data_IF_285242858962
#
_entry.id   IF_285242858962
#
_cell.length_a   1.000
_cell.length_b   1.000
_cell.length_c   1.000
_cell.angle_alpha   90.00
_cell.angle_beta   90.00
_cell.angle_gamma   90.00
#
_symmetry.space_group_name_H-M   'P 1'
#
loop_
_entity.id
_entity.type
_entity.pdbx_description
1 polymer ?
#
# COMPACT_ATOMS: atom_id res chain seq x y z
N UNK A 1 -1.15 34.22 -21.69
CA UNK A 1 -1.63 33.37 -20.50
C UNK A 1 -1.36 31.76 -20.93
N UNK A 2 -1.05 30.79 -20.02
CA UNK A 2 -0.88 29.09 -20.07
C UNK A 2 -2.70 29.27 -20.15
N UNK A 3 -2.94 27.91 -20.94
CA UNK A 3 -4.51 27.61 -20.36
C UNK A 3 -4.41 26.64 -19.26
N UNK A 4 -5.14 26.57 -18.05
CA UNK A 4 -5.39 25.76 -17.11
C UNK A 4 -6.49 24.78 -17.03
N UNK A 5 -5.77 23.55 -17.05
CA UNK A 5 -7.19 22.90 -17.23
C UNK A 5 -7.77 22.11 -15.45
N UNK A 6 -7.58 22.29 -15.07
CA UNK A 6 -7.50 21.98 -13.31
C UNK A 6 -8.10 20.82 -13.02
N UNK A 7 -7.38 19.57 -13.71
CA UNK A 7 -7.33 18.17 -13.65
C UNK A 7 -7.55 17.63 -11.84
N UNK A 8 -8.37 16.84 -11.68
CA UNK A 8 -8.32 16.39 -9.81
C UNK A 8 -7.68 15.25 -10.41
N UNK A 9 -7.42 14.49 -9.47
CA UNK A 9 -6.55 13.63 -8.89
C UNK A 9 -6.42 12.82 -7.68
N UNK A 10 -6.15 11.80 -6.73
CA UNK A 10 -5.88 11.61 -5.67
C UNK A 10 -4.36 10.97 -5.45
N UNK A 11 -3.64 10.92 -4.05
CA UNK A 11 -2.77 11.10 -4.01
C UNK A 11 -2.56 9.42 -4.04
N UNK A 12 -3.34 8.31 -3.08
CA UNK A 12 -2.77 7.10 -2.40
C UNK A 12 -4.14 6.86 -1.76
N UNK A 13 -4.30 6.77 -0.47
CA UNK A 13 -4.86 5.80 0.63
C UNK A 13 -6.44 6.27 0.83
N UNK A 14 -7.35 5.33 0.42
CA UNK A 14 -8.33 5.80 0.56
C UNK A 14 -9.26 4.40 1.53
N UNK A 15 -9.67 5.42 2.70
CA UNK A 15 -10.16 4.30 3.69
C UNK A 15 -11.44 3.46 3.61
N UNK A 16 -11.60 2.81 2.91
CA UNK A 16 -12.75 2.39 2.11
C UNK A 16 -12.55 0.81 2.45
N UNK A 17 -13.86 0.04 2.96
CA UNK A 17 -13.53 -1.18 2.69
C UNK A 17 -14.47 -2.07 1.73
N UNK A 18 -15.21 -1.66 0.87
CA UNK A 18 -15.07 -2.24 -0.50
C UNK A 18 -14.41 -1.82 -1.50
N UNK A 19 -13.32 -2.49 -2.27
CA UNK A 19 -12.30 -2.59 -3.32
C UNK A 19 -13.38 -2.16 -4.31
N UNK A 20 -14.16 -2.89 -4.66
CA UNK A 20 -15.17 -2.61 -5.78
C UNK A 20 -15.94 -1.15 -5.95
N UNK A 21 -16.56 -0.65 -4.80
CA UNK A 21 -17.23 0.41 -5.03
C UNK A 21 -16.15 1.55 -4.89
N UNK A 22 -15.38 1.75 -4.49
CA UNK A 22 -14.48 2.86 -3.98
C UNK A 22 -13.83 3.00 -5.63
N UNK A 23 -12.86 1.58 -6.21
CA UNK A 23 -13.03 1.99 -7.64
C UNK A 23 -13.32 2.33 -8.60
N UNK A 24 -14.55 2.59 -8.35
CA UNK A 24 -16.05 2.42 -9.27
C UNK A 24 -16.16 3.89 -9.32
N UNK A 25 -15.95 4.60 -7.62
CA UNK A 25 -16.25 6.14 -7.36
C UNK A 25 -15.60 6.41 -7.82
N UNK A 26 -13.78 6.39 -7.76
CA UNK A 26 -13.22 7.08 -8.29
C UNK A 26 -12.91 7.37 -9.94
N UNK A 27 -12.71 6.48 -10.58
CA UNK A 27 -13.07 6.38 -12.06
C UNK A 27 -14.49 7.39 -12.51
N UNK A 28 -15.12 7.31 -12.25
CA UNK A 28 -16.67 7.86 -12.47
C UNK A 28 -16.01 9.56 -11.69
N UNK A 29 -15.27 10.31 -10.37
CA UNK A 29 -15.35 11.61 -10.24
C UNK A 29 -13.99 12.13 -10.22
N UNK A 30 -12.99 11.54 -10.42
CA UNK A 30 -11.54 12.15 -10.96
C UNK A 30 -11.61 11.78 -12.61
N UNK A 31 -10.93 13.47 -12.47
CA UNK A 31 -10.43 13.83 -14.18
C UNK A 31 -9.24 13.11 -14.28
N UNK A 32 -8.35 12.40 -13.41
CA UNK A 32 -7.22 11.68 -13.81
C UNK A 32 -7.24 10.29 -12.88
N UNK A 33 -8.14 9.48 -12.64
CA UNK A 33 -8.20 8.19 -12.10
C UNK A 33 -7.15 8.01 -11.19
N UNK A 34 -6.43 7.17 -10.02
CA UNK A 34 -5.50 6.47 -10.23
C UNK A 34 -6.01 5.28 -8.97
N UNK A 35 -5.49 4.38 -9.06
CA UNK A 35 -5.13 2.98 -8.21
C UNK A 35 -5.31 3.47 -6.26
N UNK A 36 -6.29 3.46 -5.95
CA UNK A 36 -5.94 3.21 -4.08
C UNK A 36 -5.52 2.50 -4.04
N UNK A 37 -4.77 2.73 -2.47
CA UNK A 37 -4.48 2.29 -2.00
C UNK A 37 -6.06 1.58 -0.45
N UNK A 38 -5.96 0.30 -0.82
CA UNK A 38 -7.18 -0.02 0.32
C UNK A 38 -6.79 -0.04 1.86
N UNK A 39 -6.84 1.16 2.29
CA UNK A 39 -5.69 0.78 3.86
C UNK A 39 -7.15 0.48 4.61
N UNK A 40 -8.03 0.00 4.68
CA UNK A 40 -9.29 0.04 5.39
C UNK A 40 -10.03 -1.83 5.13
N UNK A 41 -9.20 -2.32 3.99
CA UNK A 41 -10.31 -3.41 3.99
C UNK A 41 -9.57 -4.82 4.27
N UNK A 42 -7.97 -4.64 4.56
CA UNK A 42 -7.33 -5.75 5.16
C UNK A 42 -6.23 -5.29 5.40
N UNK A 43 -5.71 -6.01 6.69
CA UNK A 43 -4.07 -5.31 6.99
C UNK A 43 -2.89 -5.74 6.20
N UNK A 44 -3.14 -6.74 4.66
CA UNK A 44 -2.55 -6.66 3.55
C UNK A 44 -2.34 -5.61 2.85
N UNK A 45 -3.28 -4.85 2.75
CA UNK A 45 -3.18 -3.69 1.80
C UNK A 45 -2.39 -2.45 2.59
N UNK A 46 -1.92 -2.62 3.67
CA UNK A 46 -0.49 -2.21 3.80
C UNK A 46 0.71 -2.11 3.49
N UNK A 47 0.57 -0.80 3.04
CA UNK A 47 2.18 -0.67 1.87
C UNK A 47 3.24 -1.69 2.28
N UNK A 48 3.58 -1.68 3.48
CA UNK A 48 4.72 -2.70 3.74
C UNK A 48 5.02 -3.90 3.73
N UNK A 49 3.66 -4.24 4.02
CA UNK A 49 3.37 -6.08 4.04
C UNK A 49 3.20 -6.53 2.51
N UNK A 50 2.80 -5.22 1.47
CA UNK A 50 3.20 -5.58 0.29
C UNK A 50 4.24 -5.34 -0.57
N UNK A 51 5.26 -4.59 0.10
CA UNK A 51 6.40 -4.51 -0.73
C UNK A 51 7.40 -5.35 -0.24
N UNK A 52 7.36 -5.48 1.29
CA UNK A 52 8.29 -6.02 1.92
C UNK A 52 8.58 -7.25 1.73
N UNK A 53 7.37 -8.53 1.69
CA UNK A 53 8.11 -10.16 2.12
C UNK A 53 9.25 -10.55 1.06
N UNK A 54 9.70 -10.10 0.78
CA UNK A 54 11.30 -10.32 0.05
C UNK A 54 12.27 -9.47 0.92
N UNK A 55 11.94 -8.86 1.91
CA UNK A 55 13.18 -8.39 2.96
C UNK A 55 13.90 -9.27 4.02
N UNK A 56 15.13 -9.46 4.05
CA UNK A 56 15.51 -10.73 4.55
C UNK A 56 14.98 -10.08 6.49
N UNK A 57 14.65 -11.14 7.08
CA UNK A 57 14.19 -11.60 8.21
C UNK A 57 12.34 -10.23 8.70
N UNK A 58 12.09 -9.72 7.83
CA UNK A 58 10.69 -9.47 7.52
C UNK A 58 9.59 -11.12 8.20
N UNK A 59 8.71 -10.58 9.58
CA UNK A 59 8.19 -11.27 9.88
C UNK A 59 6.92 -10.87 9.74
N UNK A 60 5.66 -10.70 8.97
CA UNK A 60 4.02 -10.31 8.87
C UNK A 60 3.12 -11.51 10.22
N UNK A 61 2.62 -10.50 11.21
CA UNK A 61 1.81 -11.38 12.19
C UNK A 61 0.45 -10.82 12.02
N UNK A 62 -0.24 -11.47 11.25
CA UNK A 62 -1.53 -11.48 10.53
C UNK A 62 -2.56 -11.35 11.59
N UNK A 63 -2.17 -11.90 12.23
CA UNK A 63 -3.35 -12.18 13.86
C UNK A 63 -3.20 -11.13 14.75
N UNK A 64 -1.84 -10.27 14.91
CA UNK A 64 -1.94 -8.93 15.78
C UNK A 64 -2.22 -7.80 14.72
N UNK A 65 -2.06 -7.98 13.22
CA UNK A 65 -2.15 -6.40 12.41
C UNK A 65 -0.49 -6.17 12.44
N UNK A 66 0.63 -6.69 12.30
CA UNK A 66 1.91 -7.01 12.63
C UNK A 66 2.68 -7.23 11.55
N UNK A 67 3.65 -5.66 11.51
CA UNK A 67 4.61 -6.73 10.83
C UNK A 67 6.22 -6.15 11.14
N UNK A 68 7.47 -6.58 11.33
CA UNK A 68 8.51 -6.36 11.89
C UNK A 68 9.60 -6.95 11.41
N UNK A 69 10.42 -6.77 11.31
CA UNK A 69 11.97 -7.22 11.36
C UNK A 69 12.59 -8.18 12.91
N UNK A 70 12.32 -9.55 12.48
CA UNK A 70 13.17 -10.13 13.57
C UNK A 70 14.76 -10.28 13.67
N UNK A 71 15.28 -9.76 14.15
CA UNK A 71 16.72 -9.13 14.72
C UNK A 71 17.18 -9.85 15.81
N UNK A 72 16.77 -10.86 16.49
CA UNK A 72 17.37 -11.48 17.45
C UNK A 72 18.28 -12.90 16.64
N UNK A 73 18.90 -12.84 15.49
CA UNK A 73 19.48 -13.63 15.02
C UNK A 73 20.45 -12.33 13.88
N UNK A 74 21.56 -12.86 13.57
CA UNK A 74 22.58 -12.43 12.47
C UNK A 74 21.90 -12.47 11.42
N UNK A 75 21.76 -11.16 10.70
CA UNK A 75 20.96 -11.10 9.61
C UNK A 75 21.71 -10.90 8.85
N UNK A 76 22.76 -10.41 8.46
CA UNK A 76 24.08 -9.86 7.80
C UNK A 76 24.15 -11.08 6.11
N UNK A 77 24.47 -11.99 6.71
CA UNK A 77 24.46 -13.18 5.52
C UNK A 77 23.15 -13.26 4.72
N UNK A 78 21.86 -12.69 5.01
CA UNK A 78 21.01 -13.34 4.19
C UNK A 78 20.93 -10.99 3.41
N UNK A 79 21.12 -10.45 3.95
CA UNK A 79 21.44 -8.95 3.47
C UNK A 79 22.62 -9.07 2.11
N UNK A 80 23.75 -9.49 2.73
CA UNK A 80 24.36 -9.55 1.40
C UNK A 80 24.10 -10.71 0.35
N UNK A 81 23.06 -11.22 -0.01
CA UNK A 81 22.44 -11.88 -1.28
C UNK A 81 20.98 -11.41 -1.49
N UNK A 82 20.72 -10.54 -0.72
CA UNK A 82 19.15 -9.75 -1.01
C UNK A 82 19.51 -8.95 -2.41
#
# INVERSE_FOLDING_TARGET
MPEFHYITTHVGSVPHPSADAIVHKLVETLDAPAWPQLSRRTFRENMYVQYSPTLPAIVEDAAKEKIYFDTRQDITPALEVF
#
